data_IF_391733408482
#
_entry.id   IF_391733408482
#
_cell.length_a   1.000
_cell.length_b   1.000
_cell.length_c   1.000
_cell.angle_alpha   90.00
_cell.angle_beta   90.00
_cell.angle_gamma   90.00
#
_symmetry.space_group_name_H-M   'P 1'
#
loop_
_entity.id
_entity.type
_entity.pdbx_description
1 polymer ?
#
# COMPACT_ATOMS: atom_id res chain seq x y z
N UNK A 1 -12.60 -6.82 -13.11
CA UNK A 1 -11.50 -6.08 -12.34
C UNK A 1 -11.06 -5.14 -13.19
N UNK A 2 -11.03 -3.64 -12.99
CA UNK A 2 -10.30 -3.03 -13.88
C UNK A 2 -8.98 -2.56 -13.72
N UNK A 3 -8.32 -2.76 -15.09
CA UNK A 3 -6.78 -2.65 -14.92
C UNK A 3 -6.54 -1.32 -16.06
N UNK A 4 -6.11 -0.22 -15.45
CA UNK A 4 -6.08 0.78 -16.96
C UNK A 4 -4.28 1.26 -16.49
N UNK A 5 -3.74 1.51 -17.52
CA UNK A 5 -1.96 2.51 -17.51
C UNK A 5 -2.71 3.96 -17.86
N UNK A 6 -2.01 4.74 -17.01
CA UNK A 6 -1.75 6.05 -17.54
C UNK A 6 -0.76 6.71 -17.63
N UNK A 7 -0.30 7.99 -17.68
CA UNK A 7 0.28 8.83 -17.87
C UNK A 7 0.04 10.66 -16.93
N UNK A 8 1.29 10.58 -15.91
CA UNK A 8 0.81 11.75 -15.20
C UNK A 8 2.29 12.37 -15.27
N UNK A 9 2.37 13.69 -14.71
CA UNK A 9 3.25 15.08 -14.95
C UNK A 9 3.91 14.60 -13.36
N UNK A 10 2.95 15.19 -12.35
CA UNK A 10 3.12 15.45 -11.21
C UNK A 10 1.61 14.50 -10.29
N UNK A 11 2.14 14.75 -8.82
CA UNK A 11 0.99 14.03 -8.07
C UNK A 11 -0.72 14.80 -7.94
N UNK A 12 -0.69 16.12 -8.26
CA UNK A 12 -1.82 16.57 -8.22
C UNK A 12 -2.42 15.93 -9.39
N UNK A 13 -1.78 15.72 -10.80
CA UNK A 13 -2.29 15.17 -12.07
C UNK A 13 -2.55 13.71 -12.02
N UNK A 14 -1.34 12.95 -11.01
CA UNK A 14 -1.76 11.78 -10.47
C UNK A 14 -3.28 11.64 -9.51
N UNK A 15 -3.52 12.46 -8.86
CA UNK A 15 -5.34 11.91 -8.22
C UNK A 15 -5.71 12.10 -9.14
N UNK A 16 -6.22 13.62 -10.28
CA UNK A 16 -7.08 13.02 -11.09
C UNK A 16 -7.07 12.12 -11.69
N UNK A 17 -5.92 11.57 -12.54
CA UNK A 17 -5.82 10.18 -13.23
C UNK A 17 -6.47 9.20 -12.34
N UNK A 18 -6.67 9.51 -10.93
CA UNK A 18 -7.12 8.52 -10.27
C UNK A 18 -8.48 8.42 -9.97
N UNK A 19 -9.14 9.50 -9.97
CA UNK A 19 -10.28 10.19 -9.82
C UNK A 19 -11.38 9.69 -11.32
N UNK A 20 -10.58 9.29 -12.22
CA UNK A 20 -11.51 9.26 -13.57
C UNK A 20 -11.36 7.38 -13.79
N UNK A 21 -10.44 7.20 -13.29
CA UNK A 21 -10.15 5.83 -13.11
C UNK A 21 -10.90 4.87 -11.93
N UNK A 22 -11.32 5.86 -10.96
CA UNK A 22 -11.85 5.30 -9.34
C UNK A 22 -13.55 5.23 -9.99
N UNK A 23 -13.82 6.41 -11.00
CA UNK A 23 -15.02 6.51 -11.49
C UNK A 23 -15.82 5.75 -12.26
N UNK A 24 -14.84 5.04 -13.48
CA UNK A 24 -14.96 3.56 -14.42
C UNK A 24 -14.76 2.92 -13.98
N UNK A 25 -13.98 2.70 -13.06
CA UNK A 25 -14.15 1.10 -11.95
C UNK A 25 -15.61 1.04 -10.90
N UNK A 26 -16.30 1.99 -10.75
CA UNK A 26 -17.88 2.07 -10.05
C UNK A 26 -17.66 2.44 -8.88
N UNK A 27 -16.26 3.58 -8.47
CA UNK A 27 -16.34 4.30 -7.48
C UNK A 27 -17.09 5.29 -7.34
N UNK A 28 -17.76 6.23 -6.36
CA UNK A 28 -18.54 7.21 -6.32
C UNK A 28 -17.35 8.64 -5.84
N UNK A 29 -17.17 9.22 -6.17
CA UNK A 29 -16.45 10.60 -6.13
C UNK A 29 -16.74 11.29 -5.43
N UNK A 30 -16.61 11.66 -4.24
CA UNK A 30 -16.90 12.96 -2.88
C UNK A 30 -16.33 14.23 -3.30
N UNK A 31 -15.03 14.03 -3.82
CA UNK A 31 -14.58 15.46 -4.77
C UNK A 31 -13.13 15.45 -4.50
N UNK A 32 -12.48 16.63 -5.74
CA UNK A 32 -11.24 16.96 -5.64
C UNK A 32 -11.19 18.18 -5.81
N UNK A 33 -10.10 18.49 -4.63
CA UNK A 33 -10.17 20.15 -4.07
C UNK A 33 -8.67 20.34 -3.90
N UNK A 34 -8.54 21.34 -3.94
CA UNK A 34 -6.86 22.01 -3.22
C UNK A 34 -6.96 22.06 -1.71
N UNK A 35 -5.69 22.17 -1.13
CA UNK A 35 -5.42 21.39 0.28
C UNK A 35 -5.35 23.37 0.85
N UNK A 36 -5.77 23.86 1.41
CA UNK A 36 -5.83 25.26 1.80
C UNK A 36 -4.43 25.45 2.63
N UNK A 37 -4.11 24.40 3.90
CA UNK A 37 -3.03 24.25 4.95
C UNK A 37 -1.66 23.73 4.19
N UNK A 38 -2.00 23.09 3.62
CA UNK A 38 -0.54 22.60 2.78
C UNK A 38 -0.48 22.09 0.88
N UNK A 39 0.50 22.78 0.30
CA UNK A 39 0.22 22.67 -1.20
C UNK A 39 0.50 21.13 -1.65
N UNK A 40 -0.89 21.21 -2.17
CA UNK A 40 -1.60 20.02 -3.08
C UNK A 40 -2.74 19.98 -3.09
N UNK A 41 -3.14 18.65 -3.75
CA UNK A 41 -4.69 18.42 -3.53
C UNK A 41 -4.94 17.24 -2.22
N UNK A 42 -6.79 17.40 -2.61
CA UNK A 42 -7.27 16.18 -1.56
C UNK A 42 -8.11 15.46 -2.79
N UNK A 43 -8.24 14.37 -3.06
CA UNK A 43 -9.04 13.34 -3.71
C UNK A 43 -9.82 12.56 -2.45
N UNK A 44 -11.00 12.50 -2.45
CA UNK A 44 -11.80 11.67 -2.05
C UNK A 44 -13.30 10.92 -2.58
N UNK A 45 -13.11 9.62 -2.40
CA UNK A 45 -13.73 8.72 -2.97
C UNK A 45 -14.16 7.37 -1.91
N UNK A 46 -15.46 6.87 -2.58
CA UNK A 46 -16.26 5.70 -1.57
C UNK A 46 -16.60 4.57 -2.48
N UNK A 47 -16.54 3.49 -2.04
CA UNK A 47 -17.31 2.31 -2.32
C UNK A 47 -18.08 1.50 -1.23
N UNK A 48 -19.73 1.72 -1.56
CA UNK A 48 -20.30 1.68 -0.80
C UNK A 48 -20.16 2.11 0.96
N UNK A 49 -19.52 1.29 1.91
CA UNK A 49 -19.85 1.57 3.37
C UNK A 49 -17.94 2.05 3.18
N UNK A 50 -17.26 1.97 2.36
CA UNK A 50 -15.76 2.12 2.60
C UNK A 50 -15.13 3.53 2.16
N UNK A 51 -15.02 4.77 2.99
CA UNK A 51 -14.54 6.16 2.44
C UNK A 51 -12.88 6.08 2.50
N UNK A 52 -12.31 6.83 1.72
CA UNK A 52 -11.16 7.18 1.42
C UNK A 52 -10.70 8.06 0.89
N UNK A 53 -9.88 9.21 1.70
CA UNK A 53 -9.13 10.21 0.83
C UNK A 53 -7.48 10.04 0.65
N UNK A 54 -7.20 10.51 -0.98
CA UNK A 54 -5.83 10.65 -1.06
C UNK A 54 -5.64 11.90 -0.87
N UNK A 55 -4.35 12.18 -0.55
CA UNK A 55 -3.86 13.54 -0.72
C UNK A 55 -2.15 13.42 -1.28
N UNK A 56 -1.95 14.96 -2.10
CA UNK A 56 -0.84 14.77 -2.35
C UNK A 56 0.19 16.11 -1.46
N UNK A 57 0.92 16.30 -1.17
CA UNK A 57 1.97 17.16 -0.40
C UNK A 57 3.55 17.16 -1.49
N UNK A 58 3.28 18.72 -2.26
CA UNK A 58 4.45 18.40 -2.70
C UNK A 58 5.78 18.88 -2.27
N UNK A 59 5.55 19.34 -1.12
CA UNK A 59 6.84 19.52 -0.20
C UNK A 59 6.97 19.32 1.50
N UNK A 60 8.25 19.54 1.75
CA UNK A 60 8.63 18.98 3.17
C UNK A 60 9.09 17.90 3.17
N UNK A 61 9.58 16.95 3.84
CA UNK A 61 10.50 16.34 4.39
C UNK A 61 12.40 16.29 4.44
N UNK A 62 13.10 15.57 4.41
CA UNK A 62 14.26 15.68 4.32
C UNK A 62 15.21 14.50 3.53
N UNK A 63 16.55 14.83 3.26
CA UNK A 63 17.37 14.44 2.45
C UNK A 63 17.25 12.63 2.23
N UNK A 64 16.39 12.08 3.53
CA UNK A 64 16.51 10.64 3.32
C UNK A 64 15.12 10.25 3.56
N UNK A 65 13.85 11.35 3.86
CA UNK A 65 12.02 11.10 3.08
C UNK A 65 12.20 12.59 2.72
N UNK A 66 12.31 12.53 1.48
CA UNK A 66 12.50 13.24 0.19
C UNK A 66 11.28 13.54 0.25
N UNK A 67 10.37 14.75 -0.79
CA UNK A 67 9.22 15.22 -1.21
C UNK A 67 9.47 14.95 -2.97
N UNK A 68 8.19 14.78 -3.38
CA UNK A 68 6.88 14.89 -2.66
C UNK A 68 6.31 14.12 -2.21
N UNK A 69 5.05 13.56 -1.62
CA UNK A 69 4.42 12.49 -0.99
C UNK A 69 2.98 12.56 -1.49
N UNK A 70 2.80 11.23 -1.69
CA UNK A 70 1.49 10.86 -1.71
C UNK A 70 0.45 10.30 -0.69
N UNK A 71 -0.39 10.61 0.10
CA UNK A 71 -0.82 10.10 1.57
C UNK A 71 -2.45 9.67 1.52
N UNK A 72 -2.78 8.66 2.28
CA UNK A 72 -4.17 8.05 2.34
C UNK A 72 -4.77 8.27 3.40
N UNK A 73 -5.72 8.04 3.47
CA UNK A 73 -6.64 8.31 5.14
C UNK A 73 -7.80 7.03 4.52
N UNK A 74 -8.23 6.41 5.64
CA UNK A 74 -9.43 5.83 5.72
C UNK A 74 -10.44 6.31 6.63
N UNK A 75 -11.60 6.52 6.87
CA UNK A 75 -12.37 7.09 7.30
C UNK A 75 -13.91 6.17 7.32
N UNK A 76 -15.04 6.79 8.18
CA UNK A 76 -16.00 5.66 7.74
C UNK A 76 -17.18 6.88 7.34
N UNK A 77 -17.57 8.13 6.94
CA UNK A 77 -17.86 8.65 6.14
C UNK A 77 -17.62 10.34 5.88
N UNK A 78 -18.08 11.21 4.56
CA UNK A 78 -17.52 11.86 4.23
C UNK A 78 -18.62 13.24 4.49
N UNK A 79 -17.83 14.36 4.85
CA UNK A 79 -18.35 15.39 5.24
C UNK A 79 -17.79 16.67 3.88
N UNK A 80 -18.43 17.69 3.05
CA UNK A 80 -17.74 18.22 1.93
C UNK A 80 -17.31 19.35 3.17
N UNK A 81 -15.94 19.86 2.83
CA UNK A 81 -15.20 21.10 3.12
C UNK A 81 -14.36 20.53 4.09
N UNK A 82 -14.72 19.93 5.57
CA UNK A 82 -13.18 19.83 6.42
C UNK A 82 -12.03 18.61 5.56
N UNK A 83 -11.10 18.73 5.94
CA UNK A 83 -9.91 18.07 5.65
C UNK A 83 -10.16 16.84 6.05
N UNK A 84 -9.03 16.04 5.16
CA UNK A 84 -9.08 14.68 5.77
C UNK A 84 -8.86 13.87 6.42
N UNK A 85 -8.08 14.54 7.64
CA UNK A 85 -7.34 13.69 8.79
C UNK A 85 -8.67 14.54 9.64
N UNK A 86 -10.00 15.17 9.70
CA UNK A 86 -10.98 15.28 10.36
C UNK A 86 -12.34 14.65 9.77
N UNK A 87 -11.89 13.93 8.94
CA UNK A 87 -13.33 13.33 8.53
C UNK A 87 -13.77 12.09 9.85
N UNK A 88 -15.05 11.67 9.83
CA UNK A 88 -15.31 11.02 10.75
C UNK A 88 -14.39 9.29 10.96
N UNK A 89 -14.11 9.40 11.96
CA UNK A 89 -13.04 8.12 12.73
C UNK A 89 -12.27 8.13 11.29
N UNK A 90 -11.43 9.49 11.27
CA UNK A 90 -10.34 8.94 10.07
C UNK A 90 -9.02 8.69 10.52
N UNK A 91 -8.20 7.83 10.17
CA UNK A 91 -7.33 7.18 10.25
C UNK A 91 -5.93 8.11 10.54
N UNK A 92 -5.04 7.91 11.16
CA UNK A 92 -3.97 8.87 10.44
C UNK A 92 -3.45 8.58 9.30
N UNK A 93 -2.76 9.92 8.98
CA UNK A 93 -2.20 9.51 7.30
C UNK A 93 -1.29 8.23 7.40
N UNK A 94 -1.53 7.66 6.10
CA UNK A 94 -0.05 7.02 5.57
C UNK A 94 0.67 7.32 4.55
N UNK A 95 1.71 7.52 4.09
CA UNK A 95 2.56 7.78 2.75
C UNK A 95 2.98 6.99 2.12
N UNK A 96 3.40 7.71 0.63
CA UNK A 96 4.14 6.91 -0.28
C UNK A 96 5.25 8.35 -0.55
N UNK A 97 6.62 8.33 -0.19
CA UNK A 97 7.37 9.09 -0.50
C UNK A 97 7.96 9.12 -1.53
N UNK A 98 9.19 9.84 -1.94
CA UNK A 98 9.31 10.35 -3.50
C UNK A 98 8.86 10.26 -4.47
N UNK A 99 8.00 10.43 -4.12
CA UNK A 99 6.84 10.80 -5.62
C UNK A 99 6.78 11.76 -6.57
N UNK A 100 7.93 11.93 -7.17
CA UNK A 100 8.65 13.11 -8.03
C UNK A 100 8.17 12.13 -9.24
N UNK A 101 7.55 13.70 -10.18
CA UNK A 101 7.14 12.89 -11.69
C UNK A 101 8.23 13.35 -12.80
N UNK A 102 8.15 13.83 -13.97
CA UNK A 102 7.38 12.93 -14.41
C UNK A 102 7.30 11.58 -14.52
N UNK A 103 6.04 10.71 -14.72
CA UNK A 103 5.91 9.33 -14.63
C UNK A 103 6.24 8.59 -15.48
N UNK A 104 7.03 7.50 -15.49
CA UNK A 104 7.02 6.62 -16.95
C UNK A 104 5.79 5.90 -16.79
N UNK A 105 4.98 5.32 -16.01
CA UNK A 105 3.89 4.66 -16.04
C UNK A 105 3.01 4.51 -14.47
N UNK A 106 2.05 4.76 -14.63
CA UNK A 106 1.12 4.48 -13.42
C UNK A 106 0.34 3.24 -14.09
N UNK A 107 0.19 2.21 -12.85
CA UNK A 107 -0.81 1.35 -13.13
C UNK A 107 -1.75 1.34 -12.02
N UNK A 108 -3.20 1.22 -12.38
CA UNK A 108 -4.48 1.08 -11.58
C UNK A 108 -4.93 -0.05 -12.04
N UNK A 109 -5.04 -0.51 -10.09
CA UNK A 109 -5.78 -1.65 -10.32
C UNK A 109 -7.11 -1.50 -9.60
N UNK A 110 -8.88 -1.72 -9.61
CA UNK A 110 -9.42 -1.17 -8.58
C UNK A 110 -10.76 -2.60 -8.97
N UNK A 111 -11.78 -2.53 -8.39
CA UNK A 111 -13.27 -2.87 -8.29
C UNK A 111 -13.75 -2.28 -7.19
N UNK A 112 -15.40 -2.36 -7.45
CA UNK A 112 -16.17 -2.35 -5.85
C UNK A 112 -16.65 -3.90 -5.31
N UNK A 113 -16.58 -5.07 -6.90
CA UNK A 113 -17.31 -6.19 -5.61
C UNK A 113 -16.51 -7.27 -6.32
N UNK A 114 -16.48 -8.69 -5.50
CA UNK A 114 -17.02 -8.54 -4.47
C UNK A 114 -16.46 -7.83 -3.12
N UNK A 115 -15.39 -7.45 -3.11
CA UNK A 115 -14.83 -6.38 -2.08
C UNK A 115 -14.17 -5.17 -3.01
N UNK A 116 -14.19 -4.35 -2.29
CA UNK A 116 -13.71 -2.69 -2.99
C UNK A 116 -12.51 -2.62 -2.65
N UNK A 117 -11.31 -2.42 -3.57
CA UNK A 117 -10.38 -1.35 -3.15
C UNK A 117 -9.89 -1.00 -4.72
N UNK A 118 -8.80 0.31 -4.50
CA UNK A 118 -7.99 0.15 -5.36
C UNK A 118 -6.13 0.31 -4.92
N UNK A 119 -5.59 -0.21 -5.57
CA UNK A 119 -4.19 -0.82 -5.99
C UNK A 119 -3.78 0.53 -6.84
N UNK A 120 -2.79 1.28 -6.70
CA UNK A 120 -1.31 1.51 -7.18
C UNK A 120 -0.51 1.43 -7.38
N UNK A 121 0.19 1.19 -9.00
CA UNK A 121 1.62 1.51 -8.82
C UNK A 121 2.13 2.49 -9.46
N UNK A 122 3.08 3.41 -9.02
CA UNK A 122 3.76 4.66 -9.55
C UNK A 122 4.93 4.08 -9.55
N UNK A 123 5.23 3.87 -11.37
CA UNK A 123 6.70 4.25 -11.84
C UNK A 123 7.70 5.42 -11.78
N UNK A 124 7.80 5.83 -10.66
CA UNK A 124 8.46 7.20 -10.51
C UNK A 124 9.80 7.86 -11.87
N UNK A 125 10.61 6.24 -11.94
CA UNK A 125 11.46 6.53 -13.24
C UNK A 125 11.31 4.99 -13.57
N UNK A 126 12.13 4.95 -14.87
CA UNK A 126 12.50 3.24 -15.46
C UNK A 126 12.54 2.57 -14.55
N UNK A 127 12.18 1.41 -13.95
CA UNK A 127 12.55 0.23 -12.87
C UNK A 127 12.94 1.19 -11.22
N UNK A 128 12.01 1.97 -11.13
CA UNK A 128 11.61 2.55 -10.12
C UNK A 128 9.83 2.87 -9.26
N UNK A 129 9.55 2.15 -8.32
CA UNK A 129 8.63 2.05 -8.25
C UNK A 129 7.67 2.55 -6.87
N UNK A 130 6.75 2.60 -6.66
CA UNK A 130 6.10 3.06 -5.20
C UNK A 130 4.69 2.54 -5.37
N UNK A 131 4.15 2.07 -4.07
CA UNK A 131 2.99 1.38 -4.18
C UNK A 131 2.22 2.22 -3.10
N UNK A 132 0.74 2.65 -3.26
CA UNK A 132 -0.47 3.04 -2.31
C UNK A 132 -1.80 2.58 -3.27
N UNK A 133 -2.33 2.51 -1.34
CA UNK A 133 -3.81 2.00 -2.45
C UNK A 133 -4.76 2.25 -0.63
N UNK A 134 -5.97 1.73 -1.28
CA UNK A 134 -7.16 1.78 0.17
C UNK A 134 -7.86 0.15 -0.66
N UNK A 135 -9.08 -0.32 0.38
CA UNK A 135 -9.69 -1.36 0.26
C UNK A 135 -9.85 -2.20 1.08
N UNK A 136 -11.09 -3.20 0.99
CA UNK A 136 -11.30 -3.96 2.07
C UNK A 136 -10.60 -5.26 2.05
N UNK A 137 -10.08 -5.67 3.19
CA UNK A 137 -9.81 -6.81 2.85
C UNK A 137 -10.84 -8.46 2.68
N UNK A 138 -10.48 -9.38 2.03
CA UNK A 138 -10.63 -10.47 2.45
C UNK A 138 -10.99 -10.74 3.63
N UNK A 139 -11.84 -10.70 4.63
CA UNK A 139 -11.91 -10.56 6.17
C UNK A 139 -11.71 -12.47 6.51
N UNK A 140 -10.90 -12.80 7.53
CA UNK A 140 -11.10 -14.32 8.27
C UNK A 140 -11.53 -13.76 9.61
N UNK A 141 -12.25 -14.66 10.27
CA UNK A 141 -13.05 -14.78 11.80
C UNK A 141 -13.87 -13.45 11.89
N UNK A 142 -14.24 -13.36 12.76
CA UNK A 142 -15.34 -12.46 13.47
C UNK A 142 -14.80 -10.87 13.60
N UNK A 143 -14.38 -10.26 12.36
CA UNK A 143 -14.06 -9.07 11.90
C UNK A 143 -14.37 -8.51 11.02
N UNK A 144 -15.85 -7.42 11.78
CA UNK A 144 -16.52 -6.76 10.77
C UNK A 144 -16.39 -5.73 9.84
N UNK A 145 -14.94 -4.94 10.32
CA UNK A 145 -14.92 -4.03 9.45
C UNK A 145 -13.21 -5.03 8.71
N UNK A 146 -12.73 -4.41 7.83
CA UNK A 146 -11.72 -4.48 6.80
C UNK A 146 -11.18 -3.52 6.51
N UNK A 147 -11.57 -2.35 6.25
CA UNK A 147 -11.01 -1.11 5.67
C UNK A 147 -9.30 -0.66 6.39
N UNK A 148 -9.03 -0.54 4.83
CA UNK A 148 -7.24 -0.53 4.77
C UNK A 148 -6.91 0.74 3.97
N UNK A 149 -5.46 1.01 4.59
CA UNK A 149 -5.23 2.20 3.52
C UNK A 149 -3.59 1.83 3.60
N UNK A 150 -2.95 2.08 2.33
CA UNK A 150 -2.11 2.03 2.61
C UNK A 150 -0.67 2.64 1.26
N UNK A 151 0.43 3.23 2.24
CA UNK A 151 1.36 3.71 1.02
C UNK A 151 2.62 2.93 1.01
N UNK A 152 3.75 3.27 0.29
CA UNK A 152 5.53 2.94 0.75
C UNK A 152 6.57 3.84 0.74
N UNK A 153 7.12 4.25 2.10
CA UNK A 153 8.15 4.79 2.06
C UNK A 153 9.40 4.31 1.94
N UNK A 154 10.19 4.67 1.46
CA UNK A 154 11.68 3.95 1.29
C UNK A 154 12.58 5.59 1.87
N UNK A 155 13.66 4.70 3.23
CA UNK A 155 14.61 5.82 3.44
C UNK A 155 15.87 5.90 2.74
N UNK A 156 15.95 6.75 2.59
CA UNK A 156 16.75 7.58 1.19
C UNK A 156 18.89 7.69 1.86
N UNK A 157 18.52 7.45 3.25
CA UNK A 157 20.07 7.65 3.78
C UNK A 157 21.14 6.08 2.92
N UNK A 158 22.47 6.74 2.90
CA UNK A 158 23.40 5.38 1.78
C UNK A 158 23.59 4.16 2.81
N UNK A 159 23.10 4.34 4.20
CA UNK A 159 23.68 3.56 4.95
C UNK A 159 22.47 2.02 4.83
N UNK A 160 21.26 2.56 4.63
CA UNK A 160 20.22 1.54 4.09
C UNK A 160 19.61 1.36 3.24
N UNK A 161 20.02 2.62 2.11
CA UNK A 161 18.55 2.47 0.78
C UNK A 161 18.98 1.10 -0.10
N UNK A 162 19.85 0.47 0.28
CA UNK A 162 20.34 -1.08 -0.43
C UNK A 162 19.80 -1.84 0.40
N UNK A 163 19.08 -1.80 1.41
CA UNK A 163 18.60 -2.97 2.46
C UNK A 163 17.43 -3.12 2.92
N UNK A 164 16.42 -3.87 1.47
CA UNK A 164 15.09 -3.82 1.92
C UNK A 164 14.55 -4.48 3.31
N UNK A 165 15.27 -5.13 3.85
CA UNK A 165 15.01 -5.28 4.90
C UNK A 165 15.33 -4.16 6.31
N UNK A 166 15.72 -3.42 6.30
CA UNK A 166 16.51 -2.02 7.16
C UNK A 166 14.89 -1.83 8.00
N UNK A 167 14.94 -1.75 8.80
CA UNK A 167 13.41 -1.22 9.51
C UNK A 167 13.27 0.49 9.43
N UNK A 168 14.06 0.94 9.05
CA UNK A 168 14.20 2.19 8.12
C UNK A 168 13.02 2.79 7.22
N UNK A 169 13.12 1.38 6.01
CA UNK A 169 11.94 1.61 5.36
C UNK A 169 10.70 1.01 5.96
N UNK A 170 9.38 1.84 5.33
CA UNK A 170 8.35 1.31 5.57
C UNK A 170 7.16 1.45 4.13
N UNK A 171 6.91 -0.13 3.68
CA UNK A 171 6.71 -0.64 2.57
C UNK A 171 4.86 -1.07 2.73
N UNK A 172 4.31 -1.26 1.81
CA UNK A 172 2.81 -1.63 1.65
C UNK A 172 2.74 -3.24 3.26
N UNK A 173 2.02 -3.26 3.47
CA UNK A 173 2.09 -4.05 4.66
C UNK A 173 3.00 -5.19 4.90
N UNK A 174 3.64 -4.15 5.71
CA UNK A 174 4.58 -4.20 6.51
C UNK A 174 4.48 -4.65 8.03
N UNK A 175 5.71 -4.74 8.76
CA UNK A 175 5.29 -5.31 10.33
C UNK A 175 5.76 -4.06 11.14
N UNK A 176 7.03 -3.80 10.78
CA UNK A 176 8.00 -3.19 11.37
C UNK A 176 8.48 -1.38 10.31
N UNK A 177 8.10 -0.11 11.45
CA UNK A 177 9.25 0.61 11.11
C UNK A 177 9.87 1.84 12.25
N UNK A 178 10.78 2.53 12.04
CA UNK A 178 11.33 3.31 12.89
C UNK A 178 10.95 4.53 12.61
N UNK A 179 11.44 5.52 13.53
CA UNK A 179 10.72 6.61 14.11
C UNK A 179 11.20 7.72 12.66
N UNK A 180 11.54 7.31 11.86
CA UNK A 180 11.94 8.32 10.61
C UNK A 180 11.32 8.01 9.31
N UNK A 181 10.43 6.72 9.36
CA UNK A 181 9.36 6.56 8.32
C UNK A 181 8.13 6.66 9.30
N UNK A 182 7.23 7.03 8.77
CA UNK A 182 5.58 7.06 8.99
C UNK A 182 5.45 5.49 8.95
N UNK A 183 4.11 4.89 9.35
CA UNK A 183 3.45 3.72 9.30
C UNK A 183 3.00 3.44 7.47
N UNK A 184 3.37 2.84 7.01
CA UNK A 184 2.56 2.49 5.83
C UNK A 184 1.66 1.95 5.62
N UNK A 185 0.75 1.17 6.73
CA UNK A 185 -0.07 0.31 6.38
C UNK A 185 -1.09 0.82 7.57
N UNK A 186 -2.65 1.04 7.30
CA UNK A 186 -3.25 1.43 8.86
C UNK A 186 -4.64 0.41 8.26
N UNK A 187 -5.12 -0.77 9.33
CA UNK A 187 -6.38 -1.35 9.03
C UNK A 187 -7.06 -1.08 10.14
N UNK A 188 -8.31 -0.50 9.42
CA UNK A 188 -9.65 -0.82 11.00
C UNK A 188 -10.01 -2.33 11.08
N UNK A 189 -10.04 -2.25 12.09
CA UNK A 189 -10.54 -4.19 12.85
C UNK A 189 -11.21 -3.86 13.99
N UNK A 190 -12.92 -3.97 13.44
CA UNK A 190 -13.51 -3.78 14.92
C UNK A 190 -13.73 -5.15 15.45
N UNK A 191 -13.88 -5.48 16.80
CA UNK A 191 -13.96 -6.40 17.43
C UNK A 191 -14.20 -6.49 19.02
N UNK A 192 -14.94 -7.24 19.56
CA UNK A 192 -14.90 -7.11 20.78
C UNK A 192 -16.05 -5.56 22.00
N UNK A 193 -16.20 -5.37 20.79
CA UNK A 193 -17.78 -3.85 21.11
C UNK A 193 -16.45 -2.84 20.97
N UNK A 194 -15.37 -2.42 20.19
CA UNK A 194 -14.72 -1.93 20.37
C UNK A 194 -14.66 -0.96 18.32
N UNK A 195 -15.06 -0.15 18.38
CA UNK A 195 -15.34 0.70 17.06
C UNK A 195 -15.03 2.27 17.25
N UNK A 196 -14.61 3.00 16.55
CA UNK A 196 -13.61 2.38 15.32
C UNK A 196 -12.46 2.41 16.10
N UNK A 197 -11.39 0.84 15.33
CA UNK A 197 -10.16 0.68 15.95
C UNK A 197 -9.31 0.63 14.48
N UNK A 198 -8.19 1.55 14.12
CA UNK A 198 -7.44 1.90 13.43
C UNK A 198 -5.97 0.92 13.94
N UNK A 199 -5.77 -0.22 13.59
CA UNK A 199 -4.49 -0.72 13.74
C UNK A 199 -3.26 -0.22 12.93
N UNK A 200 -2.19 -0.08 12.99
CA UNK A 200 -0.62 0.47 12.58
C UNK A 200 0.25 -0.71 13.03
N UNK A 201 1.07 -0.53 11.27
CA UNK A 201 2.46 -1.49 11.92
C UNK A 201 3.21 -1.08 13.12
N UNK A 202 3.96 -1.12 13.94
CA UNK A 202 4.21 -0.65 15.14
C UNK A 202 5.36 -1.75 15.42
N UNK A 203 6.68 -1.41 15.79
CA UNK A 203 7.82 -1.59 16.42
C UNK A 203 7.94 -1.65 18.05
N UNK A 204 6.89 -0.70 18.59
CA UNK A 204 6.69 -1.21 19.98
C UNK A 204 5.74 -2.78 19.97
N UNK A 205 6.15 -3.75 20.71
CA UNK A 205 5.21 -4.78 21.07
C UNK A 205 4.64 -4.85 22.04
N UNK A 206 4.60 -3.95 22.53
CA UNK A 206 2.95 -3.68 23.88
C UNK A 206 1.85 -2.85 23.47
N UNK A 207 2.19 -2.21 22.11
CA UNK A 207 0.96 -1.66 21.58
C UNK A 207 -0.27 -2.55 21.75
N UNK A 208 -1.63 -2.16 21.93
CA UNK A 208 -2.77 -2.79 21.50
C UNK A 208 -3.06 -2.52 20.00
N UNK A 209 -2.78 -2.04 19.48
CA UNK A 209 -2.71 -1.31 17.76
C UNK A 209 -2.17 -1.51 16.81
N UNK A 210 -1.27 -2.76 17.73
CA UNK A 210 -0.15 -2.99 16.80
C UNK A 210 -0.59 -3.91 15.92
N UNK A 211 -0.41 -3.51 14.65
CA UNK A 211 -0.60 -4.54 13.40
C UNK A 211 0.26 -5.74 13.16
N UNK A 212 0.47 -6.81 13.03
CA UNK A 212 1.27 -7.84 12.21
C UNK A 212 0.46 -7.76 10.94
N UNK A 213 1.47 -7.81 9.55
CA UNK A 213 1.36 -7.82 8.17
C UNK A 213 2.36 -9.15 7.81
N UNK A 214 2.36 -9.23 6.71
CA UNK A 214 3.64 -10.24 6.06
C UNK A 214 5.14 -9.84 6.06
N UNK A 215 5.55 -8.52 5.84
CA UNK A 215 6.84 -8.32 5.54
C UNK A 215 8.16 -8.75 6.18
N UNK A 216 7.90 -8.40 7.51
CA UNK A 216 9.32 -8.30 8.14
C UNK A 216 8.91 -9.05 9.56
N UNK A 217 8.13 -9.32 10.11
CA UNK A 217 7.80 -9.78 11.69
C UNK A 217 8.28 -11.63 11.36
N UNK A 218 8.98 -11.87 12.56
CA UNK A 218 9.70 -13.16 12.37
C UNK A 218 8.32 -13.91 12.48
N UNK A 219 7.19 -13.67 12.93
CA UNK A 219 5.75 -14.40 13.20
C UNK A 219 5.13 -14.09 11.69
N UNK A 220 5.44 -13.48 10.79
CA UNK A 220 4.83 -13.47 9.60
C UNK A 220 4.78 -14.65 8.74
N UNK A 221 4.02 -15.18 7.65
CA UNK A 221 4.08 -16.15 7.33
C UNK A 221 4.84 -16.29 5.72
N UNK A 222 5.09 -15.34 5.12
CA UNK A 222 5.90 -14.87 4.22
C UNK A 222 7.38 -14.59 4.28
N UNK A 223 7.61 -14.62 5.38
CA UNK A 223 9.22 -14.57 5.66
C UNK A 223 10.34 -15.65 5.36
N UNK A 224 9.34 -16.97 5.71
CA UNK A 224 10.24 -17.68 4.98
C UNK A 224 10.15 -18.12 3.68
N UNK A 225 8.82 -18.12 2.79
CA UNK A 225 8.93 -17.34 1.39
C UNK A 225 9.88 -16.19 0.81
N UNK A 226 9.93 -15.81 1.57
CA UNK A 226 11.02 -14.48 1.16
C UNK A 226 12.04 -15.01 0.99
N UNK A 227 12.86 -16.18 1.81
CA UNK A 227 14.12 -17.05 1.39
C UNK A 227 14.08 -17.91 0.75
N UNK A 228 12.99 -18.69 0.81
CA UNK A 228 13.03 -20.00 -0.15
C UNK A 228 11.91 -20.41 -1.09
N UNK A 229 11.52 -19.03 -1.42
CA UNK A 229 10.11 -19.36 -2.28
C UNK A 229 10.44 -19.57 -3.30
N UNK A 230 11.27 -19.01 -4.26
CA UNK A 230 11.78 -19.27 -5.47
C UNK A 230 12.10 -20.75 -5.86
N UNK A 231 11.60 -21.14 -6.88
CA UNK A 231 12.45 -22.52 -7.51
C UNK A 231 13.28 -22.26 -8.69
N UNK A 232 14.18 -22.64 -8.19
CA UNK A 232 15.25 -22.57 -9.28
C UNK A 232 15.26 -23.42 -10.26
N UNK A 233 14.23 -24.73 -10.02
CA UNK A 233 14.17 -25.81 -11.05
C UNK A 233 12.88 -25.66 -11.96
N UNK A 234 11.84 -24.97 -11.88
CA UNK A 234 11.08 -24.39 -12.49
C UNK A 234 10.92 -22.72 -12.81
N UNK A 235 11.37 -22.21 -12.54
CA UNK A 235 11.78 -20.84 -12.36
C UNK A 235 10.78 -20.35 -11.83
N UNK A 236 9.75 -20.65 -11.07
CA UNK A 236 8.55 -19.75 -10.63
C UNK A 236 8.46 -19.69 -9.03
N UNK A 237 7.80 -18.22 -8.65
CA UNK A 237 7.76 -18.26 -7.60
C UNK A 237 6.29 -17.78 -6.93
N UNK A 238 5.62 -19.32 -6.30
CA UNK A 238 4.41 -19.01 -5.26
C UNK A 238 3.95 -17.24 -5.07
N UNK A 239 2.53 -17.02 -5.38
CA UNK A 239 2.31 -15.49 -4.60
C UNK A 239 1.83 -16.01 -3.68
N UNK A 240 1.96 -15.30 -3.20
CA UNK A 240 1.37 -15.23 -1.28
C UNK A 240 0.19 -13.56 -0.77
N UNK A 241 -0.54 -14.31 -0.15
CA UNK A 241 -1.45 -13.28 0.20
C UNK A 241 -0.59 -12.23 1.63
N UNK A 242 -0.75 -11.18 2.02
CA UNK A 242 0.03 -10.30 2.61
C UNK A 242 -1.28 -10.28 3.82
N UNK A 243 -0.98 -11.71 4.87
CA UNK A 243 -2.08 -11.83 5.85
C UNK A 243 -1.65 -10.65 6.96
N UNK A 244 -2.83 -10.36 7.24
CA UNK A 244 -2.74 -9.47 8.61
C UNK A 244 -3.37 -9.80 9.96
N UNK A 245 -2.80 -9.51 11.04
CA UNK A 245 -3.21 -9.78 12.04
C UNK A 245 -3.15 -9.42 13.11
N UNK A 246 -4.07 -8.53 14.56
CA UNK A 246 -4.08 -7.84 15.14
C UNK A 246 -3.78 -8.43 16.54
N UNK A 247 -3.82 -8.15 17.68
CA UNK A 247 -3.33 -8.21 18.98
C UNK A 247 -4.64 -8.57 20.15
N UNK A 248 -5.26 -9.48 20.27
CA UNK A 248 -5.80 -10.18 21.45
C UNK A 248 -5.52 -9.96 23.22
N UNK A 249 -4.23 -9.77 23.23
CA UNK A 249 -3.72 -9.67 24.40
C UNK A 249 -3.07 -10.74 24.77
N UNK A 250 -2.63 -10.97 26.14
CA UNK A 250 -1.33 -12.05 26.12
C UNK A 250 -0.21 -12.52 25.14
N UNK A 251 0.20 -11.46 24.17
CA UNK A 251 1.01 -12.02 23.45
C UNK A 251 0.11 -12.71 21.82
N UNK A 252 -0.81 -13.11 22.15
CA UNK A 252 -1.95 -13.88 20.93
C UNK A 252 -2.40 -12.51 19.82
N UNK A 253 -2.59 -12.94 18.54
CA UNK A 253 -2.87 -12.73 17.28
C UNK A 253 -4.19 -13.12 16.86
N UNK A 254 -5.24 -12.40 16.33
CA UNK A 254 -6.01 -12.73 15.20
C UNK A 254 -5.91 -12.39 13.90
N UNK A 255 -5.93 -13.50 13.22
CA UNK A 255 -6.30 -13.36 11.49
C UNK A 255 -7.25 -12.19 11.50
N UNK A 256 -7.02 -11.20 10.68
CA UNK A 256 -8.00 -10.25 10.11
C UNK A 256 -8.32 -10.09 8.51
N UNK A 257 -7.79 -11.59 7.86
CA UNK A 257 -7.64 -11.45 6.70
C UNK A 257 -6.95 -10.82 5.48
N UNK A 258 -6.98 -10.88 4.55
CA UNK A 258 -5.63 -10.13 3.74
C UNK A 258 -6.26 -9.37 2.33
N UNK A 259 -5.07 -8.38 1.75
CA UNK A 259 -5.59 -7.30 0.79
C UNK A 259 -6.56 -8.45 -0.61
N UNK A 260 -7.55 -8.10 -0.91
CA UNK A 260 -7.76 -8.61 -2.32
C UNK A 260 -6.93 -8.40 -3.35
N UNK A 261 -6.35 -9.48 -4.35
CA UNK A 261 -5.94 -9.55 -5.13
C UNK A 261 -4.73 -8.67 -5.72
N UNK A 262 -3.40 -8.65 -4.13
CA UNK A 262 -2.44 -8.60 -4.22
C UNK A 262 -1.82 -9.41 -3.71
N UNK A 263 -0.80 -10.08 -3.95
CA UNK A 263 0.15 -10.54 -3.20
C UNK A 263 1.89 -10.75 -2.84
N UNK A 264 2.31 -10.79 -2.07
CA UNK A 264 4.05 -11.03 -2.29
C UNK A 264 4.34 -11.79 -3.33
N UNK A 265 5.26 -11.56 -4.08
CA UNK A 265 5.93 -12.53 -5.03
C UNK A 265 7.40 -12.00 -4.43
N UNK A 266 8.19 -13.39 -5.15
CA UNK A 266 10.03 -13.37 -5.29
C UNK A 266 9.76 -12.77 -6.99
N UNK A 267 10.78 -12.51 -7.48
CA UNK A 267 11.17 -11.89 -8.90
C UNK A 267 12.22 -12.13 -9.33
N UNK A 268 13.08 -13.02 -8.82
CA UNK A 268 13.93 -13.74 -9.34
C UNK A 268 13.93 -13.90 -10.83
N UNK A 269 13.49 -14.60 -11.08
CA UNK A 269 12.85 -15.12 -12.65
C UNK A 269 12.15 -14.30 -13.45
N UNK A 270 11.35 -12.93 -13.11
CA UNK A 270 10.47 -12.38 -13.45
C UNK A 270 10.85 -11.02 -13.71
N UNK A 271 11.05 -10.27 -14.94
CA UNK A 271 11.15 -8.67 -14.97
C UNK A 271 9.79 -8.19 -14.59
N UNK A 272 10.44 -6.71 -14.16
CA UNK A 272 9.42 -5.68 -13.53
C UNK A 272 8.19 -5.14 -14.47
N UNK A 273 6.83 -5.28 -14.22
CA UNK A 273 5.81 -4.81 -15.13
C UNK A 273 5.56 -6.28 -15.63
N UNK A 274 6.03 -7.82 -16.09
CA UNK A 274 6.12 -8.93 -16.63
C UNK A 274 4.58 -9.35 -15.77
N UNK A 275 3.77 -9.90 -16.98
CA UNK A 275 2.85 -10.76 -16.45
C UNK A 275 2.91 -12.13 -16.36
N UNK A 276 2.66 -12.39 -15.28
CA UNK A 276 2.47 -14.19 -14.73
C UNK A 276 0.85 -14.88 -15.49
N UNK A 277 0.97 -15.18 -16.18
CA UNK A 277 -0.14 -16.48 -16.26
C UNK A 277 -0.71 -17.23 -15.16
N UNK A 278 -1.62 -17.84 -14.08
CA UNK A 278 -1.96 -18.79 -13.66
C UNK A 278 -3.27 -19.40 -13.73
N UNK A 279 -2.82 -20.05 -14.60
CA UNK A 279 -4.22 -20.81 -15.63
C UNK A 279 -5.24 -19.87 -15.98
N UNK A 280 -6.31 -19.37 -15.33
CA UNK A 280 -7.51 -18.34 -15.92
C UNK A 280 -7.29 -16.97 -15.03
N UNK A 281 -6.13 -17.22 -14.40
CA UNK A 281 -5.87 -15.42 -13.63
C UNK A 281 -4.43 -14.83 -14.34
N UNK A 282 -4.80 -13.73 -14.62
CA UNK A 282 -3.73 -13.40 -14.88
C UNK A 282 -2.95 -12.22 -13.44
N UNK A 283 -1.29 -12.27 -13.81
CA UNK A 283 -1.30 -11.21 -12.45
C UNK A 283 0.13 -9.99 -13.22
N UNK A 284 0.34 -8.97 -12.82
CA UNK A 284 1.44 -8.19 -13.15
C UNK A 284 2.16 -7.83 -11.96
N UNK A 285 3.25 -8.18 -11.92
CA UNK A 285 4.20 -8.14 -11.16
C UNK A 285 5.08 -6.99 -10.80
N UNK A 286 5.44 -6.44 -9.61
CA UNK A 286 6.35 -5.25 -9.47
C UNK A 286 7.13 -5.49 -8.45
N UNK A 287 8.68 -4.82 -8.65
CA UNK A 287 9.21 -4.64 -7.77
C UNK A 287 8.51 -3.80 -6.16
N UNK A 288 8.99 -3.90 -4.79
CA UNK A 288 8.24 -3.55 -4.04
C UNK A 288 8.99 -1.63 -3.86
N UNK A 289 10.24 -1.92 -4.59
CA UNK A 289 10.44 -0.44 -5.06
C UNK A 289 11.85 -0.10 -6.27
N UNK A 290 12.82 -1.14 -6.19
CA UNK A 290 13.42 -1.42 -7.67
C UNK A 290 14.12 -2.72 -7.30
N UNK A 291 14.40 -3.65 -8.51
CA UNK A 291 14.82 -4.69 -8.81
C UNK A 291 16.54 -4.74 -8.99
N UNK A 292 17.40 -5.30 -8.43
CA UNK A 292 18.44 -5.06 -8.71
C UNK A 292 19.50 -3.90 -9.08
N UNK A 293 19.27 -3.01 -8.49
CA UNK A 293 19.07 -1.02 -7.97
C UNK A 293 21.07 -1.75 -8.02
N UNK A 294 21.77 -0.58 -8.91
CA UNK A 294 23.25 -0.73 -8.84
C UNK A 294 23.84 0.08 -7.43
N UNK A 295 24.82 -0.56 -6.37
CA UNK A 295 25.44 -0.24 -4.92
C UNK A 295 24.92 1.59 -5.00
N UNK A 296 24.85 1.94 -3.59
CA UNK A 296 24.67 3.22 -3.20
C UNK A 296 22.77 3.48 -3.85
N UNK A 297 22.04 2.62 -4.58
CA UNK A 297 20.76 3.67 -4.87
C UNK A 297 19.59 2.47 -4.33
N UNK A 298 18.48 2.98 -4.12
CA UNK A 298 17.29 2.12 -3.89
C UNK A 298 17.35 0.72 -4.63
N UNK A 299 17.39 0.03 -3.55
CA UNK A 299 16.85 -1.54 -4.21
C UNK A 299 16.56 -2.07 -3.00
N UNK A 300 14.94 -3.04 -3.93
CA UNK A 300 14.30 -4.06 -2.81
C UNK A 300 14.38 -5.38 -2.69
N UNK A 301 15.93 -5.19 -4.28
CA UNK A 301 16.57 -6.91 -3.97
C UNK A 301 14.94 -7.30 -5.11
N UNK A 302 15.00 -9.13 -4.73
CA UNK A 302 14.17 -9.59 -6.06
C UNK A 302 12.75 -9.71 -5.36
N UNK A 303 12.84 -8.37 -4.20
CA UNK A 303 11.21 -8.82 -3.57
C UNK A 303 10.21 -7.52 -4.36
N UNK A 304 8.58 -8.02 -4.36
CA UNK A 304 7.96 -7.36 -5.37
C UNK A 304 6.22 -7.84 -4.69
N UNK A 305 5.28 -6.89 -5.64
CA UNK A 305 4.25 -7.19 -5.24
C UNK A 305 3.36 -7.82 -6.64
N UNK A 306 2.68 -8.78 -6.36
CA UNK A 306 1.58 -9.47 -7.76
C UNK A 306 0.27 -8.81 -7.52
N UNK A 307 -0.22 -8.54 -8.33
CA UNK A 307 -1.50 -7.53 -9.02
C UNK A 307 -2.05 -8.04 -10.06
N UNK A 308 -3.27 -8.70 -9.35
CA UNK A 308 -4.31 -9.42 -10.61
C UNK A 308 -4.63 -8.92 -11.55
N UNK A 309 -5.01 -9.07 -13.02
CA UNK A 309 -5.36 -8.60 -14.18
C UNK A 309 -6.71 -9.65 -14.24
N UNK A 310 -7.79 -8.77 -14.67
CA UNK A 310 -8.86 -9.54 -15.51
C UNK A 310 -8.84 -8.54 -16.71
N UNK A 311 -9.48 -9.17 -17.81
CA UNK A 311 -10.06 -8.42 -19.13
C UNK A 311 -11.01 -7.94 -19.02
#
# INVERSE_FOLDING_TARGET
MAYATSAANDPNELLDKLRLFAQSAGWSIDGLRDRPSNAGKALSLHAGTLYASFVSQLAGGDGNSPPPFLGAFGHTGYTANPNPDIQADASSIVWANYVQGPYSAVHFFGRTTPQPYLHIVLETQAGTFKHFGTGRLITAGAVNTGQYVYGSQWYYSANHINNPDAAYHSVAFDDTYYNYTAPSTRIRADFEGIAPRWHATNGDSNDPRRLLTGWRARAAPINLLKDVGHSTLTGRAPGQPLWCAVPRGAGLFSDIGHPPDMRFIRLDSYAPGEELPLSTDRWKIFPIHRKNGPPGTPNSGVYGYAYRITD
#
